data_IF_326006812624
#
_entry.id   IF_326006812624
#
_cell.length_a   1.000
_cell.length_b   1.000
_cell.length_c   1.000
_cell.angle_alpha   90.00
_cell.angle_beta   90.00
_cell.angle_gamma   90.00
#
_symmetry.space_group_name_H-M   'P 1'
#
loop_
_entity.id
_entity.type
_entity.pdbx_description
1 polymer ?
#
# COMPACT_ATOMS: atom_id res chain seq x y z
N UNK A 1 -77.72 -22.51 37.06
CA UNK A 1 -76.55 -21.24 36.30
C UNK A 1 -76.42 -19.49 36.52
N UNK A 2 -75.87 -19.60 37.77
CA UNK A 2 -75.98 -18.50 38.51
C UNK A 2 -74.70 -17.61 38.90
N UNK A 3 -73.40 -17.65 37.46
CA UNK A 3 -72.21 -18.06 37.91
C UNK A 3 -71.42 -17.17 36.87
N UNK A 4 -72.19 -16.96 35.77
CA UNK A 4 -71.64 -16.78 34.36
C UNK A 4 -71.68 -15.35 34.14
N UNK A 5 -72.82 -14.55 34.39
CA UNK A 5 -72.78 -13.44 34.43
C UNK A 5 -72.55 -12.04 35.29
N UNK A 6 -71.40 -11.94 36.35
CA UNK A 6 -70.62 -11.91 37.00
C UNK A 6 -69.07 -11.32 36.48
N UNK A 7 -68.66 -12.42 35.58
CA UNK A 7 -67.23 -12.47 34.75
C UNK A 7 -67.46 -11.49 33.29
N UNK A 8 -68.79 -11.51 33.11
CA UNK A 8 -68.92 -10.75 31.53
C UNK A 8 -68.96 -9.27 31.80
N UNK A 9 -69.38 -9.11 32.64
CA UNK A 9 -69.91 -7.30 33.37
C UNK A 9 -68.12 -6.67 33.95
N UNK A 10 -67.40 -7.70 34.82
CA UNK A 10 -66.16 -7.20 35.10
C UNK A 10 -65.34 -7.11 34.00
N UNK A 11 -64.95 -7.57 33.12
CA UNK A 11 -63.99 -7.69 31.95
C UNK A 11 -64.07 -6.79 30.77
N UNK A 12 -65.80 -6.13 31.08
CA UNK A 12 -66.25 -4.99 30.32
C UNK A 12 -65.68 -4.09 30.93
N UNK A 13 -66.20 -3.70 32.16
CA UNK A 13 -65.67 -2.33 32.52
C UNK A 13 -63.85 -2.13 32.90
N UNK A 14 -63.04 -3.51 33.03
CA UNK A 14 -61.77 -3.13 32.87
C UNK A 14 -61.07 -2.72 31.49
N UNK A 15 -61.51 -3.53 30.70
CA UNK A 15 -60.95 -3.32 29.31
C UNK A 15 -61.96 -1.67 28.93
N UNK A 16 -62.16 -0.84 29.55
CA UNK A 16 -62.87 0.49 28.89
C UNK A 16 -61.77 1.41 29.56
N UNK A 17 -61.56 0.82 31.19
CA UNK A 17 -61.03 2.10 31.96
C UNK A 17 -59.98 1.97 31.13
N UNK A 18 -58.44 0.63 30.83
CA UNK A 18 -57.27 0.73 30.47
C UNK A 18 -57.62 1.02 29.12
N UNK A 19 -58.29 1.02 28.21
CA UNK A 19 -58.70 2.10 27.20
C UNK A 19 -58.42 3.75 27.39
N UNK A 20 -59.16 3.77 27.81
CA UNK A 20 -59.22 5.35 28.48
C UNK A 20 -58.16 5.80 28.86
N UNK A 21 -56.90 5.21 29.96
CA UNK A 21 -55.73 5.74 30.49
C UNK A 21 -54.77 5.32 29.07
N UNK A 22 -54.82 4.19 27.97
CA UNK A 22 -54.32 4.34 27.34
C UNK A 22 -54.22 5.58 25.96
N UNK A 23 -55.41 5.88 25.56
CA UNK A 23 -55.54 7.12 24.93
C UNK A 23 -55.27 8.16 25.67
N UNK A 24 -55.34 8.32 26.80
CA UNK A 24 -54.58 9.34 27.72
C UNK A 24 -52.98 9.52 28.20
N UNK A 25 -52.67 8.27 28.26
CA UNK A 25 -50.94 8.09 27.89
C UNK A 25 -50.46 8.58 26.48
N UNK A 26 -51.16 7.96 25.75
CA UNK A 26 -50.89 8.57 24.26
C UNK A 26 -50.47 9.37 23.36
N UNK A 27 -51.59 10.94 24.39
CA UNK A 27 -51.49 11.96 23.61
C UNK A 27 -50.46 12.79 25.35
N UNK A 28 -49.42 12.00 25.87
CA UNK A 28 -48.91 12.59 26.40
C UNK A 28 -47.37 11.79 26.48
N UNK A 29 -47.06 11.33 24.90
CA UNK A 29 -46.11 10.95 24.33
C UNK A 29 -45.85 12.49 23.46
N UNK A 30 -46.09 13.60 24.06
CA UNK A 30 -44.94 14.71 23.59
C UNK A 30 -44.00 14.37 23.63
N UNK A 31 -43.11 14.40 22.52
CA UNK A 31 -41.77 13.93 21.89
C UNK A 31 -41.64 15.37 22.98
N UNK A 32 -40.98 14.75 24.15
CA UNK A 32 -39.66 16.22 24.68
C UNK A 32 -38.79 15.54 23.63
N UNK A 33 -38.44 16.41 22.19
CA UNK A 33 -37.67 17.17 21.95
C UNK A 33 -36.67 17.68 22.90
N UNK A 34 -35.83 16.97 23.37
CA UNK A 34 -34.81 17.51 23.84
C UNK A 34 -34.12 18.68 23.66
N UNK A 35 -34.60 20.29 23.82
CA UNK A 35 -34.28 21.96 23.55
C UNK A 35 -32.75 21.49 24.12
N UNK A 36 -31.74 21.00 22.95
CA UNK A 36 -30.40 20.99 23.54
C UNK A 36 -29.91 22.35 23.23
N UNK A 37 -29.64 22.68 24.16
CA UNK A 37 -29.06 24.59 24.55
C UNK A 37 -28.00 24.19 23.49
N UNK A 38 -27.73 25.36 22.40
CA UNK A 38 -26.54 25.35 21.89
C UNK A 38 -25.07 25.57 22.99
N UNK A 39 -24.53 24.83 22.45
CA UNK A 39 -23.01 25.49 23.25
C UNK A 39 -21.79 25.44 21.83
N UNK A 40 -20.63 25.77 22.95
CA UNK A 40 -19.66 25.75 21.39
C UNK A 40 -19.38 24.63 20.52
N UNK A 41 -19.14 24.99 19.40
CA UNK A 41 -18.77 23.72 18.98
C UNK A 41 -17.73 22.69 19.44
N UNK A 42 -18.48 21.49 19.62
CA UNK A 42 -17.24 20.42 19.95
C UNK A 42 -15.94 19.89 19.00
N UNK A 43 -14.76 19.63 19.39
CA UNK A 43 -13.47 19.56 18.50
C UNK A 43 -13.78 18.71 17.20
N UNK A 44 -13.70 19.11 16.11
CA UNK A 44 -13.67 18.42 14.93
C UNK A 44 -13.31 16.80 15.01
N UNK A 45 -13.80 16.49 14.12
CA UNK A 45 -13.66 14.95 13.95
C UNK A 45 -12.23 14.72 12.96
N UNK A 46 -12.00 13.58 12.76
CA UNK A 46 -10.51 13.54 11.62
C UNK A 46 -10.38 14.05 10.78
N UNK A 47 -9.56 14.77 9.99
CA UNK A 47 -9.75 15.16 8.91
C UNK A 47 -8.97 14.12 7.52
N UNK A 48 -10.16 13.58 6.55
CA UNK A 48 -10.19 13.20 5.73
C UNK A 48 -9.17 13.82 4.39
N UNK A 49 -8.19 13.64 3.42
CA UNK A 49 -7.91 13.98 2.24
C UNK A 49 -9.26 12.98 0.98
N UNK A 50 -8.99 13.87 0.14
CA UNK A 50 -9.87 13.14 -0.95
C UNK A 50 -9.18 13.34 -2.40
N UNK A 51 -8.17 12.52 -3.57
CA UNK A 51 -8.24 11.14 -3.57
C UNK A 51 -7.21 10.94 -1.81
N UNK A 52 -7.29 10.01 -1.11
CA UNK A 52 -6.14 9.16 -0.46
C UNK A 52 -5.32 8.73 -1.23
N UNK A 53 -3.98 9.65 -2.18
CA UNK A 53 -3.00 9.30 -2.49
C UNK A 53 -1.57 9.65 -1.70
N UNK A 54 -0.56 8.25 -2.03
CA UNK A 54 0.78 8.46 -1.50
C UNK A 54 1.53 9.40 -1.56
N UNK A 55 1.19 10.46 -2.71
CA UNK A 55 1.80 11.88 -3.37
C UNK A 55 0.47 12.22 -4.34
N UNK A 56 0.90 13.72 -3.63
CA UNK A 56 0.20 14.66 -5.31
C UNK A 56 0.83 14.83 -6.10
N UNK A 57 0.65 14.43 -7.25
CA UNK A 57 1.22 15.30 -8.61
C UNK A 57 1.25 16.87 -8.21
N UNK A 58 2.26 17.45 -8.76
CA UNK A 58 2.83 18.94 -8.34
C UNK A 58 1.21 19.76 -9.55
N UNK A 59 0.76 20.53 -8.60
CA UNK A 59 -0.02 21.08 -9.18
C UNK A 59 -1.34 20.73 -8.66
N UNK A 60 -1.64 19.21 -8.67
CA UNK A 60 -2.93 18.88 -8.27
C UNK A 60 -3.45 19.56 -7.30
N UNK A 61 -4.89 19.42 -7.12
CA UNK A 61 -6.27 20.41 -6.35
C UNK A 61 -6.99 18.36 -5.79
N UNK A 62 -6.93 18.89 -4.82
CA UNK A 62 -7.58 17.88 -3.52
C UNK A 62 -8.51 18.62 -2.43
N UNK A 63 -9.28 17.85 -2.40
CA UNK A 63 -10.12 18.02 -1.29
C UNK A 63 -9.72 17.37 0.10
N UNK A 64 -9.45 18.51 1.32
CA UNK A 64 -9.99 18.12 2.89
C UNK A 64 -11.45 18.39 3.03
N UNK A 65 -11.38 17.64 4.18
CA UNK A 65 -12.89 17.46 4.87
C UNK A 65 -12.67 16.61 6.21
N UNK A 66 -13.77 17.17 6.95
CA UNK A 66 -14.30 16.70 8.16
C UNK A 66 -15.72 16.71 8.46
N UNK A 67 -16.42 15.49 9.43
CA UNK A 67 -18.00 15.66 9.02
C UNK A 67 -18.35 16.45 9.87
N UNK A 68 -19.94 16.91 9.95
CA UNK A 68 -20.11 18.08 10.23
C UNK A 68 -20.29 17.89 11.89
N UNK A 69 -20.13 19.19 12.34
CA UNK A 69 -19.67 19.25 14.17
C UNK A 69 -21.13 19.95 14.21
N UNK A 70 -21.57 19.19 15.60
CA UNK A 70 -23.25 19.99 15.55
C UNK A 70 -22.95 21.73 16.11
N UNK A 71 -23.93 22.53 15.47
CA UNK A 71 -23.91 23.67 16.38
C UNK A 71 -22.82 24.52 15.53
N UNK A 72 -22.18 24.15 14.70
CA UNK A 72 -21.09 24.82 13.53
C UNK A 72 -21.91 25.93 12.70
N UNK A 73 -21.63 26.76 12.54
CA UNK A 73 -22.16 27.98 11.80
C UNK A 73 -21.21 28.20 10.74
N UNK A 74 -19.80 28.10 11.16
CA UNK A 74 -18.04 27.66 10.10
C UNK A 74 -17.56 27.43 10.73
N UNK A 75 -16.62 26.96 9.58
CA UNK A 75 -15.44 26.41 9.94
C UNK A 75 -14.21 27.58 9.21
N UNK A 76 -12.80 27.27 10.00
CA UNK A 76 -11.82 28.06 9.93
C UNK A 76 -10.85 27.05 10.20
N UNK A 77 -10.16 26.66 7.88
CA UNK A 77 -9.07 26.07 7.88
C UNK A 77 -8.18 27.16 7.84
N UNK A 78 -6.64 26.23 8.62
CA UNK A 78 -5.31 27.10 8.41
C UNK A 78 -4.04 26.16 7.98
N UNK A 79 -3.63 26.94 7.15
CA UNK A 79 -2.08 26.04 7.16
C UNK A 79 -1.25 26.72 7.71
N UNK A 80 -0.34 25.89 7.82
CA UNK A 80 0.92 26.60 8.79
C UNK A 80 2.11 27.65 8.30
N UNK A 81 2.48 28.40 8.56
CA UNK A 81 2.95 29.76 7.68
C UNK A 81 4.36 29.49 7.22
N UNK A 82 4.39 28.34 7.78
CA UNK A 82 6.39 27.58 7.20
C UNK A 82 5.82 27.02 5.77
N UNK A 83 4.53 26.54 5.48
CA UNK A 83 4.25 25.79 4.87
C UNK A 83 3.36 26.37 3.25
N UNK A 84 3.08 27.30 3.85
CA UNK A 84 2.05 28.58 2.67
C UNK A 84 2.81 28.31 1.40
N UNK A 85 3.63 28.31 1.32
CA UNK A 85 4.70 28.37 -0.22
C UNK A 85 4.44 26.98 -0.40
N UNK A 86 4.04 26.20 -0.31
CA UNK A 86 3.86 24.30 -0.60
C UNK A 86 2.19 24.24 -1.01
N UNK A 87 1.29 24.73 -0.14
CA UNK A 87 -0.14 24.50 -0.32
C UNK A 87 -0.43 25.82 -0.10
N UNK A 88 -1.62 25.63 -0.72
CA UNK A 88 -2.79 26.54 -0.54
C UNK A 88 -4.13 26.55 -0.53
N UNK A 89 -4.83 26.96 0.78
CA UNK A 89 -7.16 27.01 0.15
C UNK A 89 -7.02 27.65 -1.11
N UNK A 90 -7.54 26.97 -1.75
CA UNK A 90 -8.15 27.72 -2.93
C UNK A 90 -9.69 27.59 -2.74
N UNK A 91 -10.14 26.98 -2.28
CA UNK A 91 -11.68 26.92 -2.27
C UNK A 91 -12.41 26.49 -0.88
N UNK A 92 -13.76 26.73 -0.39
CA UNK A 92 -14.54 26.20 0.78
C UNK A 92 -13.94 26.31 2.31
N UNK A 93 -13.13 27.39 2.09
CA UNK A 93 -13.47 28.62 3.40
C UNK A 93 -14.44 28.68 3.72
N UNK A 94 -14.43 28.58 5.24
CA UNK A 94 -16.15 28.86 5.86
C UNK A 94 -16.78 27.35 6.07
N UNK A 95 -16.78 26.30 5.30
CA UNK A 95 -17.10 25.14 5.61
C UNK A 95 -16.61 24.11 5.88
N UNK A 96 -17.33 22.56 6.03
CA UNK A 96 -16.86 21.22 6.96
C UNK A 96 -15.95 20.90 5.55
N UNK A 97 -15.95 21.46 4.37
CA UNK A 97 -14.59 21.11 3.25
C UNK A 97 -13.70 21.95 2.49
N UNK A 98 -12.54 22.02 2.82
CA UNK A 98 -12.25 23.05 1.61
C UNK A 98 -11.11 21.91 0.20
N UNK A 99 -11.07 22.40 -0.70
CA UNK A 99 -10.16 22.51 -1.70
C UNK A 99 -8.78 23.18 -1.83
N UNK A 100 -7.59 22.55 -1.63
CA UNK A 100 -6.48 22.66 -1.30
C UNK A 100 -6.05 22.69 -2.98
N UNK A 101 -4.76 23.65 -3.15
CA UNK A 101 -3.93 23.09 -4.30
C UNK A 101 -2.68 23.27 -3.93
N UNK A 102 -1.20 22.35 -4.12
CA UNK A 102 -0.08 21.77 -3.97
C UNK A 102 0.50 22.82 -4.97
N UNK A 103 2.32 22.82 -4.87
CA UNK A 103 2.96 24.03 -5.57
C UNK A 103 3.40 22.71 -6.55
N UNK A 104 3.62 23.13 -8.11
CA UNK A 104 4.23 22.26 -9.23
C UNK A 104 6.06 21.79 -8.23
N UNK A 105 5.78 21.77 -7.09
CA UNK A 105 7.53 20.75 -7.10
C UNK A 105 7.48 19.62 -5.99
N UNK A 106 8.71 19.18 -6.09
CA UNK A 106 9.11 18.10 -4.99
C UNK A 106 9.41 18.36 -3.89
N UNK A 107 7.81 18.34 -3.11
CA UNK A 107 8.25 19.12 -1.96
C UNK A 107 7.33 18.25 -0.96
N UNK A 108 7.79 18.24 0.90
CA UNK A 108 7.37 17.23 1.59
C UNK A 108 6.39 18.57 2.80
N UNK A 109 5.24 18.54 2.54
CA UNK A 109 4.43 19.10 3.73
C UNK A 109 4.12 18.32 4.75
N UNK A 110 4.98 18.96 6.20
CA UNK A 110 4.75 17.82 7.60
C UNK A 110 3.65 17.49 7.81
N UNK A 111 3.33 16.55 8.94
CA UNK A 111 1.95 16.48 9.85
C UNK A 111 1.94 17.67 10.25
N UNK A 112 0.95 17.91 10.84
CA UNK A 112 0.07 18.81 11.70
C UNK A 112 -0.18 20.26 10.71
N UNK A 113 0.69 20.29 9.70
CA UNK A 113 0.81 21.53 8.81
C UNK A 113 -0.66 21.82 8.32
N UNK A 114 -2.04 21.17 8.54
CA UNK A 114 -3.20 21.59 8.12
C UNK A 114 -3.97 21.40 9.28
N UNK A 115 -5.16 22.49 9.74
CA UNK A 115 -5.83 22.55 10.93
C UNK A 115 -7.17 22.93 10.67
N UNK A 116 -8.01 22.74 11.60
CA UNK A 116 -9.54 23.40 11.52
C UNK A 116 -10.35 23.35 12.99
N UNK A 117 -11.03 24.40 12.92
CA UNK A 117 -11.72 24.83 14.08
C UNK A 117 -13.12 24.74 13.48
N UNK A 118 -14.05 24.95 14.03
CA UNK A 118 -15.85 24.92 14.01
C UNK A 118 -15.92 26.27 14.89
N UNK A 119 -16.91 26.96 14.64
CA UNK A 119 -17.23 28.36 15.13
C UNK A 119 -18.83 28.63 15.10
N UNK A 120 -19.20 29.35 16.23
CA UNK A 120 -20.85 29.72 16.04
C UNK A 120 -20.60 30.91 17.09
N UNK A 121 -21.90 31.55 17.37
CA UNK A 121 -21.90 32.59 18.13
C UNK A 121 -21.01 32.83 19.52
N UNK A 122 -21.55 31.51 20.24
CA UNK A 122 -20.87 31.22 21.30
C UNK A 122 -19.19 31.09 21.35
N UNK A 123 -18.65 30.70 20.16
CA UNK A 123 -17.34 30.74 20.47
C UNK A 123 -16.72 29.73 19.40
N UNK A 124 -15.48 29.42 19.64
CA UNK A 124 -14.56 28.12 18.65
C UNK A 124 -14.29 27.28 19.34
N UNK A 125 -14.23 26.00 18.60
CA UNK A 125 -13.88 24.69 19.26
C UNK A 125 -12.36 24.61 19.71
N UNK A 126 -12.03 23.66 20.00
CA UNK A 126 -10.54 22.75 19.60
C UNK A 126 -9.72 22.47 18.28
N UNK A 127 -8.80 23.04 18.15
CA UNK A 127 -8.18 22.59 17.50
C UNK A 127 -7.47 20.92 16.47
N UNK A 128 -8.73 21.27 15.63
CA UNK A 128 -7.92 19.39 14.81
C UNK A 128 -7.21 19.72 13.81
N UNK A 129 -5.57 19.07 14.05
CA UNK A 129 -4.77 18.90 12.61
C UNK A 129 -4.86 17.58 11.89
N UNK A 130 -4.44 17.76 10.77
CA UNK A 130 -4.04 17.21 10.13
C UNK A 130 -2.98 16.00 10.38
N UNK A 131 -3.03 14.86 10.88
CA UNK A 131 -2.24 14.14 11.02
C UNK A 131 -0.83 13.42 10.22
N UNK A 132 -1.21 13.58 9.04
CA UNK A 132 -0.30 12.99 7.93
C UNK A 132 0.60 14.02 7.12
N UNK A 133 1.85 13.66 6.76
CA UNK A 133 2.36 14.70 5.99
C UNK A 133 2.43 14.11 4.53
N UNK A 134 2.25 15.52 3.99
CA UNK A 134 1.35 15.49 2.24
C UNK A 134 3.43 14.91 1.45
N UNK A 135 3.68 14.67 0.73
CA UNK A 135 4.13 14.45 -0.60
C UNK A 135 3.50 14.97 -2.02
N UNK A 136 4.30 16.14 -2.28
CA UNK A 136 4.48 16.64 -3.50
C UNK A 136 5.31 16.19 -4.46
N UNK A 137 4.70 15.63 -5.65
CA UNK A 137 5.88 15.56 -6.58
C UNK A 137 5.35 15.47 -8.40
N UNK A 138 6.37 16.35 -9.05
CA UNK A 138 6.07 16.02 -10.18
C UNK A 138 5.98 15.13 -11.16
N UNK A 139 5.14 14.74 -11.86
CA UNK A 139 5.34 13.36 -12.40
C UNK A 139 6.14 13.56 -13.34
N UNK A 140 7.54 12.35 -13.56
CA UNK A 140 8.30 12.03 -14.72
C UNK A 140 8.02 11.25 -15.15
N UNK A 141 8.05 11.31 -16.48
CA UNK A 141 7.70 10.89 -17.35
C UNK A 141 8.94 9.61 -17.89
N UNK A 142 8.71 8.78 -18.39
CA UNK A 142 9.88 7.50 -18.91
C UNK A 142 8.66 6.86 -20.05
N UNK A 143 8.44 6.62 -21.31
CA UNK A 143 8.02 6.60 -22.37
C UNK A 143 8.32 5.30 -22.29
N UNK A 144 6.63 4.41 -22.32
CA UNK A 144 6.50 2.91 -22.30
C UNK A 144 6.44 2.41 -21.18
N UNK A 145 6.81 3.46 -19.98
CA UNK A 145 6.53 2.95 -18.57
C UNK A 145 5.13 3.75 -17.72
N UNK A 146 4.27 3.11 -17.38
CA UNK A 146 3.57 3.72 -15.95
C UNK A 146 4.89 3.94 -14.71
N UNK A 147 4.90 5.06 -14.16
CA UNK A 147 5.35 5.92 -13.26
C UNK A 147 4.50 6.26 -12.17
N UNK A 148 5.08 6.21 -10.67
CA UNK A 148 4.31 6.84 -9.48
C UNK A 148 5.46 6.92 -8.48
N UNK A 149 5.25 7.97 -7.56
CA UNK A 149 6.43 7.98 -6.57
C UNK A 149 5.54 7.24 -5.48
N UNK A 150 6.52 6.68 -4.58
CA UNK A 150 5.63 5.71 -3.18
C UNK A 150 7.12 6.05 -2.26
N UNK A 151 7.07 6.96 -1.23
CA UNK A 151 7.74 7.78 0.27
C UNK A 151 8.53 8.57 -0.73
N UNK A 152 9.50 8.65 -0.81
CA UNK A 152 11.08 9.72 -1.71
C UNK A 152 11.38 9.22 -2.93
N UNK A 153 10.69 8.12 -3.21
CA UNK A 153 11.29 6.97 -4.69
C UNK A 153 10.22 6.95 -5.84
N UNK A 154 10.77 7.41 -6.88
CA UNK A 154 10.29 6.96 -8.07
C UNK A 154 10.61 5.72 -8.51
N UNK A 155 9.04 5.04 -8.96
CA UNK A 155 9.40 3.62 -9.59
C UNK A 155 8.47 3.56 -10.59
N UNK A 156 8.54 2.49 -11.54
CA UNK A 156 8.02 1.81 -12.33
C UNK A 156 6.73 0.82 -11.29
N UNK A 157 5.51 1.21 -11.94
CA UNK A 157 5.10 0.24 -11.33
C UNK A 157 4.28 -1.05 -12.16
N UNK A 158 5.52 -1.01 -13.26
CA UNK A 158 5.46 -2.11 -13.88
C UNK A 158 6.54 -2.99 -14.04
N UNK A 159 6.41 -4.02 -14.27
CA UNK A 159 7.80 -5.18 -14.49
C UNK A 159 8.50 -4.58 -16.00
N UNK A 160 9.98 -4.37 -15.95
CA UNK A 160 11.07 -4.03 -16.58
C UNK A 160 10.97 -4.73 -18.11
N UNK A 161 10.42 -3.96 -18.83
CA UNK A 161 10.45 -5.00 -20.51
C UNK A 161 11.99 -4.37 -21.33
N UNK A 162 12.64 -4.18 -21.07
CA UNK A 162 13.84 -3.64 -21.39
C UNK A 162 14.58 -5.05 -22.20
N UNK A 163 14.87 -4.99 -23.67
CA UNK A 163 15.49 -5.82 -24.43
C UNK A 163 16.54 -5.78 -24.81
N UNK A 164 17.56 -4.53 -24.22
CA UNK A 164 18.47 -4.10 -24.42
C UNK A 164 18.83 -4.07 -26.16
N UNK A 165 20.25 -3.45 -26.75
CA UNK A 165 20.64 -2.59 -27.74
C UNK A 165 20.38 -4.18 -28.78
N UNK A 166 20.94 -5.30 -28.28
CA UNK A 166 20.67 -6.37 -29.31
C UNK A 166 19.08 -7.40 -29.55
N UNK A 167 18.34 -6.48 -28.47
CA UNK A 167 17.00 -7.58 -28.55
C UNK A 167 16.50 -8.30 -27.82
N UNK A 168 18.01 -8.77 -26.94
CA UNK A 168 17.88 -10.23 -26.68
C UNK A 168 17.74 -10.42 -25.08
N UNK A 169 18.10 -9.22 -24.14
CA UNK A 169 17.83 -9.07 -22.80
C UNK A 169 16.94 -9.88 -22.18
N UNK A 170 17.36 -10.84 -21.37
CA UNK A 170 15.94 -11.57 -20.96
C UNK A 170 15.12 -12.14 -22.01
N UNK A 171 14.03 -12.77 -21.70
CA UNK A 171 13.16 -13.32 -22.40
C UNK A 171 11.43 -12.85 -22.30
N UNK A 172 10.81 -13.02 -23.07
CA UNK A 172 8.93 -12.42 -23.56
C UNK A 172 8.24 -13.94 -23.35
N UNK A 173 8.35 -14.72 -22.37
CA UNK A 173 7.53 -15.97 -22.69
C UNK A 173 6.05 -15.51 -23.05
N UNK A 174 5.63 -16.10 -24.01
CA UNK A 174 3.93 -16.02 -24.57
C UNK A 174 3.11 -17.14 -23.00
N UNK A 175 2.76 -16.44 -22.24
CA UNK A 175 2.04 -17.07 -20.89
C UNK A 175 0.44 -17.77 -21.38
N UNK A 176 -0.06 -17.25 -22.70
CA UNK A 176 -1.68 -17.68 -23.11
C UNK A 176 -1.46 -19.11 -23.76
N UNK A 177 0.35 -19.70 -23.85
CA UNK A 177 0.82 -21.02 -24.48
C UNK A 177 0.44 -22.18 -23.20
N UNK A 178 0.15 -21.58 -21.51
CA UNK A 178 0.22 -22.17 -20.45
C UNK A 178 -0.95 -22.68 -20.41
N UNK A 179 -1.21 -24.16 -19.65
CA UNK A 179 -2.87 -24.31 -19.11
C UNK A 179 -1.62 -24.57 -17.49
N UNK A 180 -2.94 -23.47 -16.55
CA UNK A 180 -3.02 -23.08 -15.38
C UNK A 180 -4.10 -23.36 -14.57
N UNK A 181 -3.98 -24.86 -13.47
CA UNK A 181 -5.54 -25.10 -13.49
C UNK A 181 -5.85 -24.08 -12.05
N UNK A 182 -7.12 -23.81 -12.00
CA UNK A 182 -7.24 -22.22 -11.73
C UNK A 182 -7.16 -20.84 -12.23
N UNK A 183 -6.80 -21.12 -13.16
CA UNK A 183 -6.76 -19.89 -14.37
C UNK A 183 -7.48 -20.02 -15.67
N UNK A 184 -8.44 -19.19 -16.09
CA UNK A 184 -9.36 -19.26 -17.54
C UNK A 184 -8.08 -18.41 -17.91
N UNK A 185 -8.51 -18.94 -19.51
CA UNK A 185 -7.91 -18.24 -20.87
C UNK A 185 -7.43 -16.58 -20.71
N UNK A 186 -8.47 -15.86 -19.91
CA UNK A 186 -8.76 -14.29 -19.90
C UNK A 186 -7.73 -13.85 -18.85
N UNK A 187 -7.29 -14.85 -17.92
CA UNK A 187 -7.08 -14.40 -17.01
C UNK A 187 -5.53 -14.67 -17.49
N UNK A 188 -5.15 -15.44 -17.68
CA UNK A 188 -3.66 -15.57 -18.56
C UNK A 188 -3.11 -14.34 -19.88
N UNK A 189 -4.17 -14.34 -20.44
CA UNK A 189 -3.81 -13.20 -21.13
C UNK A 189 -3.95 -11.72 -20.40
N UNK A 190 -4.66 -11.16 -18.97
CA UNK A 190 -4.29 -10.29 -18.32
C UNK A 190 -2.53 -10.58 -17.67
N UNK A 191 -2.28 -11.44 -17.10
CA UNK A 191 -0.83 -11.55 -17.06
C UNK A 191 0.01 -11.67 -18.12
N UNK A 192 -0.05 -11.91 -19.11
CA UNK A 192 0.27 -12.16 -20.59
C UNK A 192 1.02 -10.55 -20.66
N UNK A 193 -0.22 -9.89 -20.53
CA UNK A 193 -0.41 -8.17 -20.72
C UNK A 193 0.46 -7.68 -19.98
N UNK A 194 0.73 -7.85 -18.75
CA UNK A 194 1.82 -7.35 -17.71
C UNK A 194 3.07 -7.74 -17.41
N UNK A 195 3.43 -9.38 -17.67
CA UNK A 195 4.54 -9.50 -17.51
C UNK A 195 6.16 -9.20 -17.55
N UNK A 196 5.89 -7.71 -18.32
CA UNK A 196 7.62 -7.46 -18.37
C UNK A 196 8.23 -8.46 -19.07
N UNK A 197 9.27 -8.44 -19.06
CA UNK A 197 10.57 -9.97 -19.18
C UNK A 197 11.24 -10.45 -18.24
N UNK A 198 11.50 -11.79 -18.45
CA UNK A 198 12.20 -12.26 -17.47
C UNK A 198 13.80 -12.50 -17.78
N UNK A 199 14.31 -12.17 -16.59
CA UNK A 199 15.83 -12.12 -16.79
C UNK A 199 16.66 -13.34 -16.03
N UNK A 200 17.36 -13.72 -16.08
CA UNK A 200 18.64 -14.08 -15.40
C UNK A 200 18.72 -13.40 -14.25
N UNK A 201 19.29 -13.34 -12.91
CA UNK A 201 19.59 -12.61 -12.04
C UNK A 201 21.33 -11.92 -12.77
N UNK A 202 21.78 -12.63 -13.63
CA UNK A 202 23.44 -12.05 -14.31
C UNK A 202 22.90 -11.02 -15.33
N UNK A 203 22.02 -11.59 -16.01
CA UNK A 203 21.44 -10.18 -17.07
C UNK A 203 20.83 -8.98 -16.27
N UNK A 204 20.03 -9.54 -15.33
CA UNK A 204 19.04 -8.46 -14.64
C UNK A 204 20.37 -7.46 -13.60
N UNK A 205 21.35 -7.86 -13.44
CA UNK A 205 22.25 -6.65 -12.22
C UNK A 205 23.01 -6.21 -13.66
N UNK A 206 23.70 -6.70 -14.40
CA UNK A 206 24.65 -6.59 -16.15
C UNK A 206 23.90 -5.60 -16.90
N UNK A 207 22.61 -5.98 -17.14
CA UNK A 207 22.09 -5.76 -18.40
C UNK A 207 22.79 -6.18 -19.62
N UNK A 208 23.32 -7.37 -19.55
CA UNK A 208 23.96 -8.34 -20.68
C UNK A 208 23.37 -8.84 -21.00
N UNK A 209 22.74 -8.76 -22.35
CA UNK A 209 21.99 -10.26 -22.93
C UNK A 209 22.65 -11.57 -22.73
N UNK A 210 22.17 -12.55 -21.87
CA UNK A 210 22.84 -14.47 -22.15
C UNK A 210 24.20 -13.99 -21.11
N UNK A 211 24.42 -12.76 -19.98
CA UNK A 211 25.30 -12.73 -19.47
C UNK A 211 25.98 -13.97 -18.69
N UNK A 212 27.03 -14.58 -18.87
CA UNK A 212 27.98 -15.71 -18.67
C UNK A 212 28.22 -15.06 -16.80
N UNK A 213 28.46 -16.74 -15.91
CA UNK A 213 29.31 -15.80 -14.47
C UNK A 213 30.86 -15.30 -15.15
N UNK A 214 31.27 -15.60 -15.90
CA UNK A 214 32.82 -14.84 -16.10
C UNK A 214 32.38 -13.03 -16.66
N UNK A 215 31.79 -12.85 -17.35
CA UNK A 215 31.09 -11.56 -17.52
C UNK A 215 30.51 -10.68 -16.07
N UNK A 216 29.92 -11.31 -16.04
CA UNK A 216 29.24 -10.63 -14.14
C UNK A 216 30.16 -10.59 -13.08
N UNK A 217 30.62 -9.05 -12.72
CA UNK A 217 31.75 -8.84 -11.96
C UNK A 217 30.97 -9.22 -10.38
N UNK A 218 29.70 -9.18 -10.21
CA UNK A 218 28.77 -8.86 -9.10
C UNK A 218 29.14 -10.60 -8.28
N UNK A 219 30.02 -10.34 -7.38
CA UNK A 219 30.28 -11.64 -6.45
C UNK A 219 30.01 -10.92 -5.17
N UNK A 220 30.39 -11.74 -4.03
CA UNK A 220 29.88 -11.37 -2.73
C UNK A 220 31.69 -10.59 -2.15
N UNK A 221 31.27 -9.91 -1.60
CA UNK A 221 32.69 -8.45 -1.46
C UNK A 221 33.00 -7.95 -2.41
N UNK A 222 32.35 -7.87 -3.53
CA UNK A 222 32.18 -6.86 -4.80
C UNK A 222 32.43 -5.78 -4.30
N UNK A 223 33.53 -4.75 -4.44
CA UNK A 223 33.65 -3.43 -4.52
C UNK A 223 33.75 -2.56 -5.60
N UNK A 224 32.87 -1.69 -5.23
CA UNK A 224 32.68 -0.83 -6.93
C UNK A 224 32.12 0.57 -6.45
N UNK A 225 31.68 1.25 -7.85
CA UNK A 225 31.01 2.69 -7.59
C UNK A 225 29.98 2.28 -8.50
N UNK A 226 28.52 2.91 -8.13
CA UNK A 226 27.35 2.60 -8.49
C UNK A 226 27.32 3.45 -9.83
N UNK A 227 26.09 3.47 -10.66
CA UNK A 227 25.58 4.30 -11.64
C UNK A 227 25.32 5.77 -11.45
N UNK A 228 25.43 5.89 -9.89
CA UNK A 228 25.09 7.60 -9.61
C UNK A 228 26.51 8.02 -8.99
N UNK A 229 27.54 7.13 -8.29
CA UNK A 229 29.34 7.63 -8.56
C UNK A 229 29.35 7.18 -6.99
N UNK A 230 28.21 6.26 -6.39
CA UNK A 230 28.36 5.93 -4.34
C UNK A 230 29.37 4.96 -4.66
N UNK A 231 30.73 4.52 -4.22
CA UNK A 231 31.50 3.37 -3.68
C UNK A 231 30.37 2.52 -2.79
N UNK A 232 30.18 1.13 -3.25
CA UNK A 232 29.71 0.24 -2.76
C UNK A 232 29.92 -0.93 -2.43
N UNK A 233 29.63 -2.02 -1.41
CA UNK A 233 30.34 -3.55 -1.21
C UNK A 233 29.31 -4.25 -1.17
N UNK A 234 29.20 -5.65 -1.72
CA UNK A 234 28.30 -6.45 -1.86
C UNK A 234 28.44 -7.32 -0.83
N UNK A 235 28.15 -7.07 0.65
CA UNK A 235 28.43 -7.58 1.89
C UNK A 235 26.96 -7.76 2.68
N UNK A 236 25.79 -7.67 2.13
CA UNK A 236 24.98 -7.50 2.73
C UNK A 236 24.46 -6.32 4.40
N UNK A 237 25.57 -5.27 4.24
CA UNK A 237 25.24 -4.55 5.61
C UNK A 237 24.61 -3.42 4.67
N UNK A 238 23.83 -2.44 5.91
CA UNK A 238 23.38 -1.58 5.38
C UNK A 238 24.41 -0.20 4.77
N UNK A 239 25.62 0.00 5.12
CA UNK A 239 26.21 0.71 4.76
C UNK A 239 27.02 0.18 3.07
N UNK A 240 27.42 -1.06 3.32
CA UNK A 240 27.91 -1.39 2.11
C UNK A 240 26.85 -1.15 0.99
N UNK A 241 25.75 -2.29 1.16
CA UNK A 241 25.11 -2.74 -0.02
C UNK A 241 23.34 -2.46 -0.33
N UNK A 242 22.59 -1.72 0.95
CA UNK A 242 21.70 -1.36 0.86
C UNK A 242 20.74 -0.45 0.27
N UNK A 243 21.85 0.37 -0.36
CA UNK A 243 21.70 1.71 -1.19
C UNK A 243 22.41 1.63 -2.07
N UNK A 244 22.25 0.66 -2.66
CA UNK A 244 23.61 0.05 -4.00
C UNK A 244 22.30 0.89 -4.98
N UNK A 245 22.73 1.50 -6.41
CA UNK A 245 21.96 1.72 -7.71
C UNK A 245 22.97 1.46 -9.17
N UNK A 246 22.53 -0.26 -9.17
CA UNK A 246 22.84 -0.77 -10.14
C UNK A 246 22.06 -0.76 -11.15
N UNK A 247 22.15 0.19 -12.21
CA UNK A 247 21.33 0.12 -13.30
C UNK A 247 20.84 -1.28 -14.00
N UNK A 248 22.12 -1.94 -14.68
CA UNK A 248 21.71 -3.43 -14.85
C UNK A 248 21.02 -3.35 -15.78
N UNK A 249 19.44 -3.87 -15.94
CA UNK A 249 18.61 -4.36 -17.34
C UNK A 249 17.76 -3.03 -17.42
N UNK A 250 17.55 -2.06 -16.19
CA UNK A 250 16.88 -0.52 -16.46
C UNK A 250 17.20 0.23 -17.19
N UNK A 251 16.23 1.00 -17.55
CA UNK A 251 16.55 2.24 -18.33
C UNK A 251 17.81 3.07 -17.86
N UNK A 252 18.14 3.88 -18.87
CA UNK A 252 19.20 5.23 -18.04
C UNK A 252 18.08 5.71 -17.11
N UNK A 253 19.32 5.94 -16.71
CA UNK A 253 18.99 6.99 -14.70
C UNK A 253 17.60 6.27 -14.49
N UNK A 254 17.49 4.80 -14.13
CA UNK A 254 17.02 3.92 -13.47
C UNK A 254 17.84 2.76 -12.69
N UNK A 255 17.75 2.21 -11.82
CA UNK A 255 18.53 1.09 -11.30
C UNK A 255 17.41 -0.25 -10.60
N UNK A 256 18.14 -1.35 -10.74
CA UNK A 256 16.95 -2.42 -9.96
C UNK A 256 16.74 -2.07 -8.87
N UNK A 257 15.61 -2.09 -8.02
CA UNK A 257 15.39 -1.60 -6.73
C UNK A 257 16.27 -2.57 -5.47
N UNK A 258 17.08 -1.84 -4.69
CA UNK A 258 17.75 -2.29 -3.48
C UNK A 258 16.61 -2.12 -2.88
N UNK A 259 17.33 -2.60 -1.70
CA UNK A 259 16.93 -3.19 -0.35
C UNK A 259 16.12 -1.75 0.40
N UNK A 260 16.51 -0.51 0.62
CA UNK A 260 16.26 1.01 1.12
C UNK A 260 15.16 1.43 0.25
N UNK A 261 15.62 1.27 -1.42
CA UNK A 261 14.05 1.39 -2.04
C UNK A 261 12.93 0.46 -1.92
N UNK A 262 12.51 -0.75 -1.41
CA UNK A 262 11.90 -1.67 -0.93
C UNK A 262 11.20 -1.24 0.24
N UNK A 263 12.05 -0.86 0.86
CA UNK A 263 12.06 -0.40 2.56
C UNK A 263 10.97 0.97 2.59
N UNK A 264 11.89 1.50 1.86
CA UNK A 264 10.68 3.18 1.91
C UNK A 264 9.78 3.37 1.43
N UNK A 265 9.15 2.13 0.16
CA UNK A 265 8.00 2.24 -0.56
C UNK A 265 7.04 1.12 0.69
N UNK A 266 7.41 0.19 0.86
CA UNK A 266 6.61 -0.68 2.28
C UNK A 266 6.09 0.15 3.57
N UNK A 267 7.27 1.31 3.84
CA UNK A 267 6.97 2.21 5.04
C UNK A 267 5.86 3.42 4.65
N UNK A 268 5.86 3.98 3.42
CA UNK A 268 5.31 5.04 2.95
C UNK A 268 3.97 4.52 2.91
N UNK A 269 3.74 3.00 2.53
CA UNK A 269 2.49 2.17 2.05
C UNK A 269 1.61 2.73 3.08
N UNK A 270 2.53 1.71 4.43
CA UNK A 270 1.85 1.68 6.10
C UNK A 270 1.52 3.04 6.44
N UNK A 271 2.50 4.28 6.24
CA UNK A 271 1.87 5.49 6.90
C UNK A 271 0.62 6.32 5.89
N UNK A 272 0.79 5.69 5.14
CA UNK A 272 -0.40 6.31 4.01
C UNK A 272 -1.90 6.01 4.54
N UNK A 273 -1.67 4.57 4.47
CA UNK A 273 -3.02 3.79 4.35
C UNK A 273 -3.34 3.59 5.84
N UNK A 274 -2.57 4.04 6.60
CA UNK A 274 -3.25 3.59 8.14
C UNK A 274 -2.52 2.34 8.74
N UNK A 275 -1.94 1.52 7.82
CA UNK A 275 -1.67 0.16 8.15
C UNK A 275 -1.08 -0.24 9.40
N UNK A 276 -1.82 -0.28 10.92
CA UNK A 276 -1.19 -0.13 11.57
C UNK A 276 -0.27 -1.58 11.96
N UNK A 277 0.78 -0.84 12.99
CA UNK A 277 1.78 -2.21 13.44
C UNK A 277 0.87 -3.54 14.39
N UNK A 278 0.38 -2.97 14.82
CA UNK A 278 -0.89 -3.79 15.93
C UNK A 278 -1.92 -3.72 15.94
N UNK A 279 -2.92 -5.06 15.41
CA UNK A 279 -4.33 -5.39 15.26
C UNK A 279 -5.21 -4.31 16.07
N UNK A 280 -4.73 -4.11 17.71
CA UNK A 280 -5.48 -3.71 18.54
C UNK A 280 -5.59 -2.45 18.40
N UNK A 281 -4.82 -1.31 18.55
CA UNK A 281 -4.91 0.19 18.46
C UNK A 281 -3.78 1.11 17.73
N UNK A 282 -4.80 1.82 16.81
CA UNK A 282 -4.08 2.96 15.95
C UNK A 282 -3.57 4.00 16.94
N UNK A 283 -2.52 4.54 17.00
CA UNK A 283 -1.33 5.86 17.63
C UNK A 283 -0.12 5.40 17.50
N UNK A 284 0.09 5.97 16.37
CA UNK A 284 1.84 5.72 16.11
C UNK A 284 2.91 6.30 16.99
N UNK A 285 3.81 5.35 17.02
CA UNK A 285 5.41 5.57 17.23
C UNK A 285 5.77 4.54 16.67
N UNK A 286 6.67 4.37 15.49
CA UNK A 286 7.29 2.76 14.87
C UNK A 286 8.50 1.65 15.28
N UNK A 287 7.44 0.95 16.19
CA UNK A 287 8.63 0.20 16.42
C UNK A 287 6.93 -1.04 16.69
N UNK A 288 6.64 -2.28 15.99
CA UNK A 288 5.54 -3.47 16.37
C UNK A 288 5.87 -3.98 15.51
N UNK A 289 5.67 -5.67 15.89
CA UNK A 289 5.03 -6.65 15.43
C UNK A 289 4.12 -7.07 15.63
N UNK A 290 3.47 -8.15 14.60
CA UNK A 290 1.64 -8.42 15.25
C UNK A 290 1.45 -8.88 16.62
N UNK A 291 2.79 -9.26 17.51
CA UNK A 291 2.57 -9.73 18.69
C UNK A 291 2.14 -8.26 19.82
N UNK A 292 2.16 -7.28 19.50
CA UNK A 292 2.28 -6.29 20.11
C UNK A 292 3.01 -5.87 21.14
N UNK A 293 4.08 -6.09 20.42
CA UNK A 293 5.75 -6.15 21.09
C UNK A 293 6.55 -5.35 19.63
N UNK A 294 6.74 -3.70 20.51
CA UNK A 294 7.99 -3.47 19.34
C UNK A 294 9.14 -3.50 19.28
N UNK A 295 9.38 -4.37 20.60
CA UNK A 295 10.95 -5.41 20.24
C UNK A 295 10.69 -6.10 19.16
N UNK A 296 9.51 -6.62 18.31
CA UNK A 296 9.78 -7.67 17.27
C UNK A 296 9.26 -7.54 15.90
N UNK A 297 9.25 -6.00 15.64
CA UNK A 297 9.27 -5.29 15.25
C UNK A 297 10.15 -5.58 13.81
N UNK A 298 9.97 -5.95 12.28
CA UNK A 298 11.30 -6.13 11.54
C UNK A 298 11.59 -4.88 11.39
N UNK A 299 12.79 -4.89 11.29
CA UNK A 299 14.04 -3.84 11.08
C UNK A 299 14.36 -4.31 9.55
N UNK A 300 14.65 -2.77 9.04
CA UNK A 300 15.37 -2.58 7.86
C UNK A 300 16.25 -3.53 7.52
N UNK A 301 17.40 -3.87 8.45
CA UNK A 301 18.31 -5.01 8.46
C UNK A 301 17.59 -6.59 8.66
N UNK A 302 16.97 -6.56 9.21
CA UNK A 302 15.55 -7.91 9.49
C UNK A 302 15.15 -8.18 7.89
N UNK A 303 14.53 -7.27 7.26
CA UNK A 303 14.30 -6.75 6.31
C UNK A 303 14.94 -7.52 5.14
N UNK A 304 15.77 -7.17 5.18
CA UNK A 304 17.08 -7.60 3.95
C UNK A 304 17.61 -8.99 4.04
N UNK A 305 17.56 -9.46 5.38
CA UNK A 305 17.86 -10.74 5.79
C UNK A 305 16.40 -12.09 5.48
N UNK A 306 15.57 -11.95 5.57
CA UNK A 306 14.51 -12.59 5.64
C UNK A 306 13.60 -12.34 4.89
N UNK A 307 13.09 -11.02 4.24
CA UNK A 307 12.02 -10.39 4.01
C UNK A 307 11.14 -9.84 4.47
N UNK A 308 9.98 -9.84 4.68
CA UNK A 308 8.72 -9.73 5.96
C UNK A 308 7.46 -10.58 5.55
N UNK A 309 7.04 -10.77 6.66
CA UNK A 309 6.00 -12.03 6.57
C UNK A 309 4.85 -10.98 7.18
N UNK A 310 3.55 -11.28 6.69
CA UNK A 310 2.68 -10.55 7.29
C UNK A 310 2.19 -10.50 8.35
N UNK A 311 3.03 -10.98 9.39
CA UNK A 311 3.05 -10.83 11.23
C UNK A 311 4.10 -9.72 11.48
N UNK A 312 5.43 -9.54 10.83
CA UNK A 312 6.15 -8.79 10.78
C UNK A 312 6.31 -7.37 10.66
N UNK A 313 5.64 -7.02 9.54
CA UNK A 313 4.63 -5.92 9.25
C UNK A 313 3.81 -5.25 8.87
N UNK A 314 2.95 -5.93 9.51
CA UNK A 314 1.41 -5.40 9.68
C UNK A 314 0.23 -5.44 8.57
N UNK A 315 0.73 -6.20 7.51
CA UNK A 315 0.14 -7.29 6.71
C UNK A 315 0.00 -6.39 5.28
N UNK A 316 1.13 -5.62 4.93
CA UNK A 316 1.44 -4.57 4.00
C UNK A 316 1.24 -5.31 2.32
N UNK A 317 1.81 -7.03 2.22
CA UNK A 317 1.56 -7.81 1.38
C UNK A 317 0.52 -7.76 0.54
N UNK A 318 -0.53 -7.54 2.08
CA UNK A 318 -2.00 -8.38 0.96
C UNK A 318 -2.30 -6.54 0.55
N UNK A 319 -1.65 -4.75 0.29
CA UNK A 319 -2.24 -3.90 0.20
C UNK A 319 -1.48 -4.14 -1.47
N UNK A 320 -0.04 -4.89 -1.40
CA UNK A 320 0.79 -5.12 -2.73
C UNK A 320 -0.06 -5.80 -3.79
N UNK A 321 -0.82 -7.39 -2.78
CA UNK A 321 -1.53 -7.76 -3.95
C UNK A 321 -2.57 -7.56 -4.49
N UNK A 322 -3.75 -6.35 -3.57
CA UNK A 322 -4.62 -6.28 -3.33
C UNK A 322 -4.84 -5.44 -4.87
N UNK A 323 -4.12 -4.78 -5.38
CA UNK A 323 -4.87 -4.14 -6.87
C UNK A 323 -4.84 -4.93 -7.32
N UNK A 324 -4.49 -6.67 -7.62
CA UNK A 324 -4.75 -7.14 -8.75
C UNK A 324 -6.17 -8.71 -8.35
N UNK A 325 -6.38 -8.47 -7.42
CA UNK A 325 -7.64 -9.08 -6.09
C UNK A 325 -7.63 -10.62 -6.75
N UNK A 326 -8.01 -12.16 -6.27
CA UNK A 326 -8.19 -13.04 -6.55
C UNK A 326 -9.17 -13.43 -7.49
N UNK A 327 -8.62 -14.17 -7.82
CA UNK A 327 -9.55 -15.43 -9.77
C UNK A 327 -10.88 -15.43 -9.25
N UNK A 328 -11.62 -15.98 -7.86
CA UNK A 328 -12.73 -16.16 -7.72
C UNK A 328 -13.26 -14.64 -7.21
N UNK A 329 -12.83 -13.33 -7.36
CA UNK A 329 -13.52 -11.33 -6.93
C UNK A 329 -13.37 -10.94 -8.33
N UNK A 330 -13.08 -11.72 -9.28
CA UNK A 330 -12.48 -11.44 -10.93
C UNK A 330 -10.81 -11.15 -11.51
N UNK A 331 -10.35 -10.91 -9.99
CA UNK A 331 -8.97 -10.86 -10.09
C UNK A 331 -7.79 -11.92 -10.75
N UNK A 332 -6.73 -12.25 -10.28
CA UNK A 332 -5.85 -12.25 -11.13
C UNK A 332 -4.74 -13.92 -9.69
N UNK A 333 -4.83 -13.73 -8.74
CA UNK A 333 -4.72 -14.10 -7.75
C UNK A 333 -4.90 -15.55 -7.66
N UNK A 334 -4.49 -16.62 -7.70
CA UNK A 334 -5.38 -18.25 -7.15
C UNK A 334 -4.87 -18.37 -5.81
N UNK A 335 -6.12 -17.50 -5.35
CA UNK A 335 -5.74 -17.79 -3.45
C UNK A 335 -7.48 -18.24 -3.09
N UNK A 336 -7.23 -19.36 -2.42
CA UNK A 336 -8.56 -19.86 -1.55
C UNK A 336 -9.27 -19.15 -0.63
N UNK A 337 -7.96 -18.78 0.08
CA UNK A 337 -9.04 -18.11 1.65
C UNK A 337 -8.29 -16.68 1.12
N UNK A 338 -9.34 -16.25 1.97
CA UNK A 338 -9.81 -14.71 2.36
C UNK A 338 -8.86 -13.94 3.53
N UNK A 339 -9.14 -14.88 4.46
CA UNK A 339 -7.98 -14.82 5.58
C UNK A 339 -7.06 -15.86 5.85
N UNK A 340 -6.19 -15.48 6.58
CA UNK A 340 -4.95 -16.13 7.02
C UNK A 340 -4.92 -16.05 8.58
N UNK A 341 -5.54 -17.36 8.93
CA UNK A 341 -4.83 -17.13 10.56
C UNK A 341 -3.57 -17.24 11.23
N UNK A 342 -3.59 -16.12 12.14
CA UNK A 342 -2.54 -16.16 12.97
C UNK A 342 -2.78 -15.51 14.19
N UNK A 343 -1.95 -16.64 15.38
CA UNK A 343 -2.05 -15.92 16.61
C UNK A 343 -3.58 -16.32 17.11
N UNK A 344 -4.36 -17.07 16.19
CA UNK A 344 -5.65 -16.82 16.37
C UNK A 344 -6.40 -15.57 16.27
N UNK A 345 -6.30 -14.90 15.55
CA UNK A 345 -7.04 -14.07 14.70
C UNK A 345 -6.87 -14.03 13.21
N UNK A 346 -8.05 -13.62 12.11
CA UNK A 346 -8.12 -13.62 10.75
C UNK A 346 -7.47 -12.24 10.34
N UNK A 347 -6.48 -12.31 9.82
CA UNK A 347 -6.19 -11.81 8.57
C UNK A 347 -6.13 -11.70 7.19
N UNK A 348 -6.67 -10.45 6.73
CA UNK A 348 -7.38 -10.30 5.31
C UNK A 348 -6.11 -10.37 4.15
N UNK A 349 -6.44 -11.35 3.35
CA UNK A 349 -4.97 -11.76 2.58
C UNK A 349 -5.32 -10.80 1.41
N UNK A 350 -6.07 -9.76 0.88
CA UNK A 350 -6.30 -8.72 0.22
C UNK A 350 -7.39 -7.86 0.65
N UNK A 351 -7.09 -6.58 0.93
CA UNK A 351 -7.80 -5.69 1.15
C UNK A 351 -8.52 -4.75 0.08
N UNK A 352 -9.54 -4.13 0.63
CA UNK A 352 -10.03 -3.26 -0.58
C UNK A 352 -9.58 -1.62 -0.66
N UNK A 353 -9.77 -1.04 -1.63
CA UNK A 353 -9.04 0.25 -2.52
C UNK A 353 -7.44 -0.19 -2.21
N UNK A 354 -6.68 -1.22 -2.36
CA UNK A 354 -5.67 -1.69 -2.62
C UNK A 354 -5.09 -1.16 -4.29
N UNK A 355 -6.28 -0.98 -4.78
CA UNK A 355 -5.86 -0.49 -5.99
C UNK A 355 -5.27 0.70 -6.30
N UNK A 356 -5.92 1.67 -5.50
CA UNK A 356 -5.40 3.02 -5.13
C UNK A 356 -3.85 2.96 -4.92
N UNK A 357 -3.19 2.44 -4.35
CA UNK A 357 -1.60 2.31 -4.09
C UNK A 357 -1.22 2.21 -5.91
N UNK A 358 -1.97 1.99 -6.59
CA UNK A 358 -1.17 1.52 -7.84
C UNK A 358 0.11 0.62 -8.31
N UNK A 359 0.42 0.16 -7.27
CA UNK A 359 1.52 -0.77 -7.81
C UNK A 359 1.20 -2.19 -7.39
N UNK A 360 0.84 -3.00 -8.84
CA UNK A 360 0.19 -4.18 -9.26
C UNK A 360 1.72 -5.27 -8.74
N UNK A 361 1.51 -5.79 -8.14
CA UNK A 361 2.36 -6.78 -7.93
C UNK A 361 1.50 -8.60 -8.49
N UNK A 362 2.17 -8.43 -9.43
CA UNK A 362 1.56 -9.94 -10.53
C UNK A 362 1.61 -10.96 -10.21
N UNK A 363 1.45 -12.36 -10.02
CA UNK A 363 1.40 -13.81 -9.63
C UNK A 363 2.53 -14.37 -10.85
N UNK A 364 3.13 -13.42 -11.18
CA UNK A 364 3.75 -13.69 -12.73
C UNK A 364 4.60 -15.58 -12.75
N UNK A 365 4.95 -15.73 -11.23
CA UNK A 365 5.78 -17.22 -11.00
C UNK A 365 7.00 -16.60 -11.75
N UNK A 366 7.45 -18.03 -11.98
CA UNK A 366 9.14 -18.26 -12.67
C UNK A 366 9.47 -18.80 -13.89
N UNK A 367 10.10 -18.66 -14.99
CA UNK A 367 10.16 -19.45 -16.02
C UNK A 367 11.70 -20.29 -15.48
N UNK A 368 11.64 -21.46 -16.09
CA UNK A 368 12.87 -22.44 -16.30
C UNK A 368 13.78 -22.33 -17.69
N UNK A 369 14.84 -22.30 -17.70
CA UNK A 369 15.84 -22.75 -19.19
C UNK A 369 15.44 -23.53 -20.32
N UNK A 370 15.09 -24.36 -20.17
CA UNK A 370 13.91 -25.20 -21.28
C UNK A 370 12.50 -24.20 -21.67
N UNK A 371 12.16 -23.35 -21.18
CA UNK A 371 11.24 -22.33 -21.60
C UNK A 371 9.56 -22.72 -21.25
N UNK A 372 10.06 -24.05 -20.22
CA UNK A 372 8.89 -24.02 -19.61
C UNK A 372 8.30 -23.36 -17.82
N UNK A 373 6.69 -22.95 -17.47
CA UNK A 373 6.94 -22.25 -16.82
C UNK A 373 6.68 -23.38 -15.32
N UNK A 374 6.79 -22.54 -14.28
CA UNK A 374 6.54 -23.48 -13.01
C UNK A 374 5.34 -23.31 -13.01
N UNK A 375 4.64 -24.21 -13.29
CA UNK A 375 3.12 -24.46 -13.14
C UNK A 375 2.42 -24.17 -11.73
N UNK A 376 3.29 -24.64 -10.92
CA UNK A 376 2.82 -24.25 -9.09
C UNK A 376 3.08 -22.89 -9.23
N UNK A 377 3.72 -21.97 -9.68
CA UNK A 377 4.27 -21.02 -9.53
C UNK A 377 3.05 -19.97 -10.11
N UNK A 378 2.77 -19.92 -11.26
CA UNK A 378 1.73 -18.70 -11.84
C UNK A 378 0.45 -19.10 -11.61
N UNK A 379 -0.06 -17.52 -11.37
CA UNK A 379 -1.05 -17.32 -10.50
C UNK A 379 -0.97 -17.29 -9.49
N UNK A 380 0.16 -17.77 -8.40
CA UNK A 380 0.19 -18.26 -6.97
C UNK A 380 1.09 -17.28 -6.18
N UNK A 381 2.53 -16.85 -7.33
CA UNK A 381 3.30 -16.32 -6.34
C UNK A 381 4.11 -14.95 -7.73
N UNK A 382 4.39 -14.18 -6.77
CA UNK A 382 4.96 -13.40 -7.53
C UNK A 382 6.32 -13.14 -7.52
N UNK A 383 7.07 -13.39 -8.57
CA UNK A 383 8.90 -13.40 -7.98
C UNK A 383 9.47 -12.47 -8.60
N UNK A 384 10.56 -11.83 -7.95
CA UNK A 384 11.32 -10.63 -7.95
C UNK A 384 12.51 -10.57 -8.52
N UNK A 385 13.57 -10.61 -9.06
CA UNK A 385 15.30 -10.37 -8.65
C UNK A 385 15.16 -9.09 -7.66
N UNK A 386 16.07 -9.31 -6.50
CA UNK A 386 16.05 -8.66 -5.77
C UNK A 386 18.03 -8.01 -5.67
N UNK A 387 18.34 -7.27 -5.51
CA UNK A 387 20.04 -6.76 -5.34
C UNK A 387 20.55 -7.35 -4.23
N UNK A 388 20.96 -8.15 -3.89
CA UNK A 388 22.00 -9.23 -3.18
C UNK A 388 22.28 -9.91 -3.12
N UNK A 389 23.97 -10.12 -2.37
CA UNK A 389 25.13 -11.38 -2.22
C UNK A 389 25.17 -11.72 -0.65
N UNK A 390 24.52 -12.71 -0.13
CA UNK A 390 24.62 -13.25 1.06
C UNK A 390 25.87 -14.10 1.26
N UNK A 391 25.89 -15.10 -0.13
CA UNK A 391 27.13 -15.96 0.23
C UNK A 391 27.53 -15.84 -1.96
N UNK A 392 29.20 -16.85 -1.74
CA UNK A 392 29.64 -16.86 -2.62
C UNK A 392 28.56 -18.13 -3.87
N UNK A 393 27.67 -18.50 -3.43
CA UNK A 393 27.00 -19.30 -4.02
C UNK A 393 25.36 -19.10 -4.14
N UNK A 394 24.82 -18.17 -3.84
CA UNK A 394 23.09 -17.36 -3.55
C UNK A 394 23.37 -16.05 -4.21
N UNK A 395 22.06 -16.10 -5.17
CA UNK A 395 21.48 -15.04 -5.92
C UNK A 395 20.13 -15.07 -4.75
N UNK A 396 19.37 -13.41 -4.66
CA UNK A 396 18.13 -13.22 -4.32
C UNK A 396 17.34 -12.86 -5.09
N UNK A 397 15.79 -13.18 -4.17
CA UNK A 397 14.53 -12.90 -5.27
C UNK A 397 13.50 -12.53 -4.16
N UNK A 398 12.97 -11.12 -3.78
CA UNK A 398 11.86 -11.35 -3.26
C UNK A 398 10.51 -12.11 -3.61
N UNK A 399 9.92 -12.62 -3.03
CA UNK A 399 9.23 -13.68 -3.18
C UNK A 399 7.61 -13.13 -2.65
N UNK A 400 6.26 -12.69 -3.23
CA UNK A 400 5.27 -12.39 -2.34
C UNK A 400 4.00 -13.48 -2.58
N UNK A 401 3.56 -14.25 -2.09
CA UNK A 401 2.49 -15.51 -2.12
C UNK A 401 1.37 -14.38 -0.82
N UNK A 402 0.22 -15.37 -1.16
CA UNK A 402 -0.78 -15.01 -0.15
C UNK A 402 -0.49 -15.27 1.20
N UNK A 403 0.82 -15.87 2.06
CA UNK A 403 0.76 -15.58 3.21
C UNK A 403 2.18 -14.51 3.42
N UNK A 404 2.66 -14.03 2.80
CA UNK A 404 4.13 -13.75 2.69
C UNK A 404 4.98 -12.58 1.81
N UNK A 405 5.76 -11.84 1.87
CA UNK A 405 6.67 -11.33 1.25
C UNK A 405 8.23 -11.35 1.81
N UNK A 406 8.74 -12.84 1.49
CA UNK A 406 9.88 -13.02 1.46
C UNK A 406 11.37 -13.40 0.27
N UNK A 407 12.15 -13.08 1.03
CA UNK A 407 13.41 -13.15 0.48
C UNK A 407 13.99 -14.75 0.46
N UNK A 408 14.00 -14.97 -0.30
CA UNK A 408 14.26 -16.11 -0.58
C UNK A 408 15.56 -16.21 -1.62
N UNK A 409 16.48 -17.24 -1.34
CA UNK A 409 17.95 -17.51 -1.83
C UNK A 409 17.65 -18.69 -2.96
N UNK A 410 18.43 -18.30 -4.29
CA UNK A 410 18.71 -19.22 -5.50
C UNK A 410 20.18 -19.57 -5.61
N UNK A 411 20.11 -20.86 -5.98
CA UNK A 411 21.93 -20.85 -6.12
C UNK A 411 22.34 -20.31 -7.43
N UNK A 412 23.82 -19.83 -7.65
CA UNK A 412 24.23 -18.98 -8.42
C UNK A 412 24.05 -19.99 -9.83
N UNK A 413 24.25 -21.25 -9.71
CA UNK A 413 23.80 -22.35 -10.98
C UNK A 413 22.12 -21.71 -11.77
N UNK A 414 21.82 -21.95 -10.76
CA UNK A 414 20.19 -21.38 -11.07
C UNK A 414 19.79 -20.03 -11.18
N UNK A 415 20.42 -19.03 -10.99
CA UNK A 415 20.20 -17.87 -10.73
C UNK A 415 20.99 -17.37 -12.35
N UNK A 416 22.42 -18.30 -12.77
CA UNK A 416 22.95 -17.90 -14.23
C UNK A 416 22.32 -18.15 -15.16
N UNK A 417 21.70 -19.19 -15.35
CA UNK A 417 20.87 -19.71 -16.78
C UNK A 417 19.51 -20.22 -16.25
N UNK A 418 19.02 -20.86 -15.03
CA UNK A 418 18.18 -21.87 -15.07
C UNK A 418 16.77 -21.48 -14.76
N UNK A 419 16.87 -20.53 -13.92
CA UNK A 419 15.84 -19.73 -13.80
C UNK A 419 15.59 -18.03 -14.35
N UNK A 420 14.52 -17.80 -14.83
CA UNK A 420 14.24 -15.88 -15.14
C UNK A 420 13.12 -15.69 -14.59
N UNK A 421 13.20 -14.30 -13.96
CA UNK A 421 12.45 -13.47 -12.81
C UNK A 421 12.34 -12.14 -13.81
N UNK A 422 11.11 -11.25 -13.35
CA UNK A 422 10.91 -9.82 -13.11
C UNK A 422 11.59 -9.08 -12.56
N UNK A 423 11.78 -7.93 -12.75
CA UNK A 423 12.93 -6.91 -11.94
C UNK A 423 11.45 -5.74 -12.23
N UNK A 424 11.54 -4.83 -10.67
CA UNK A 424 11.20 -3.99 -11.01
C UNK A 424 12.07 -2.32 -10.85
N UNK A 425 12.11 -1.47 -11.23
CA UNK A 425 12.89 0.13 -11.72
C UNK A 425 12.97 0.95 -10.50
N UNK A 426 13.42 1.51 -10.25
CA UNK A 426 13.55 2.62 -9.01
C UNK A 426 14.08 3.48 -9.75
N UNK A 427 14.11 4.91 -9.72
CA UNK A 427 14.51 6.21 -10.33
C UNK A 427 15.46 6.38 -9.51
N UNK A 428 17.03 6.46 -10.08
CA UNK A 428 18.46 6.85 -9.86
C UNK A 428 17.88 8.43 -8.87
N UNK A 429 18.52 8.20 -7.55
CA UNK A 429 19.12 9.29 -6.52
C UNK A 429 20.10 9.57 -5.87
N UNK A 430 20.36 10.83 -5.50
CA UNK A 430 21.36 10.83 -4.76
C UNK A 430 21.21 10.33 -3.33
N UNK A 431 22.36 9.93 -3.02
CA UNK A 431 22.36 9.25 -1.56
C UNK A 431 21.86 10.38 -0.31
#
# INVERSE_FOLDING_TARGET
>A
MKNIQKYIVAAACMAAVSALVACTEAVKRDIEEDIQEMTVPKKPGPISKVPATLTCNGGEEFIFSVPKVQWADTYEWTIAEQEKEKISIIDGQGTNVITVRVVNDDVVIPAQSISVVAKNELGTSKVREYFAAITVSVPIELPGYTIKKYGKRWWMTEDCHEAGEDGRLGVAPDLTAFTVAGLEASHLLRLDAAKGRYYTWYEAMTGISGCTPAQCPYVPGYEGVDDVGNPFKLDGTEDGEFGIQIRGCCPEGWHVANANDWWDMLMSIKSEYAIPDDFALGGYTFSGGHDGKPENAVTKAGFYKSGCTVKNMGNVGAWLRGGNGRVADGGIWIQSSLTLTDAGEALLQFVEGAESIGFGWWPLGYQKADGSFNSSALGKWGYMWFIGQTSETVARSLVISGTSLNLQTKTNSEAAKDIYLSVRCVKNYTK
#
